data_IF_940964320463
#
_entry.id   IF_940964320463
#
_cell.length_a   1.000
_cell.length_b   1.000
_cell.length_c   1.000
_cell.angle_alpha   90.00
_cell.angle_beta   90.00
_cell.angle_gamma   90.00
#
_symmetry.space_group_name_H-M   'P 1'
#
loop_
_entity.id
_entity.type
_entity.pdbx_description
1 polymer ?
#
# COMPACT_ATOMS: atom_id res chain seq x y z
N UNK A 1 -22.62 0.31 -23.42
CA UNK A 1 -21.93 -0.28 -22.50
C UNK A 1 -22.36 -0.15 -21.35
N UNK A 2 -22.27 -0.95 -20.21
CA UNK A 2 -23.11 -0.80 -18.85
C UNK A 2 -21.72 -0.29 -17.81
N UNK A 3 -20.89 0.73 -17.46
CA UNK A 3 -20.13 0.60 -16.69
C UNK A 3 -20.29 0.19 -15.43
N UNK A 4 -19.15 -0.75 -15.43
CA UNK A 4 -19.36 -1.30 -13.66
C UNK A 4 -18.83 -0.23 -12.67
N UNK A 5 -19.05 -0.98 -11.17
CA UNK A 5 -18.63 -0.54 -9.95
C UNK A 5 -16.99 0.12 -10.17
N UNK A 6 -16.97 -0.90 -10.51
CA UNK A 6 -15.29 -1.51 -10.89
C UNK A 6 -13.97 -0.33 -11.47
N UNK A 7 -14.83 -0.27 -12.39
CA UNK A 7 -14.55 0.86 -13.56
C UNK A 7 -14.51 2.03 -13.22
N UNK A 8 -15.81 2.46 -12.53
CA UNK A 8 -15.71 3.52 -11.81
C UNK A 8 -15.23 3.86 -10.74
N UNK A 9 -14.74 2.73 -9.91
CA UNK A 9 -13.70 2.83 -8.56
C UNK A 9 -12.21 3.26 -8.94
N UNK A 10 -11.96 2.57 -10.37
CA UNK A 10 -10.52 2.60 -11.25
C UNK A 10 -10.09 3.88 -11.71
N UNK A 11 -11.26 4.54 -12.15
CA UNK A 11 -11.65 6.10 -12.55
C UNK A 11 -11.07 6.69 -11.97
N UNK A 12 -12.19 6.50 -11.10
CA UNK A 12 -12.05 7.66 -9.59
C UNK A 12 -10.47 7.65 -9.01
N UNK A 13 -10.09 6.33 -8.59
CA UNK A 13 -8.76 6.57 -8.27
C UNK A 13 -7.61 7.21 -9.17
N UNK A 14 -7.62 6.99 -10.28
CA UNK A 14 -6.52 7.58 -11.38
C UNK A 14 -7.20 9.35 -11.09
N UNK A 15 -8.15 9.88 -11.22
CA UNK A 15 -8.74 11.24 -11.01
C UNK A 15 -7.62 11.90 -9.77
N UNK A 16 -8.04 11.14 -8.74
CA UNK A 16 -7.71 11.64 -7.19
C UNK A 16 -6.29 11.02 -7.00
N UNK A 17 -5.72 10.58 -7.73
CA UNK A 17 -4.01 10.32 -8.11
C UNK A 17 -3.65 11.66 -8.65
N UNK A 18 -4.37 12.07 -9.76
CA UNK A 18 -3.43 13.19 -10.52
C UNK A 18 -3.90 14.42 -10.53
N UNK A 19 -5.01 14.65 -9.75
CA UNK A 19 -5.40 15.85 -9.20
C UNK A 19 -6.06 16.50 -8.08
N UNK A 20 -5.59 15.52 -7.09
CA UNK A 20 -6.46 15.61 -5.59
C UNK A 20 -7.74 15.42 -5.44
N UNK A 21 -8.13 15.04 -4.42
CA UNK A 21 -9.89 15.45 -3.53
C UNK A 21 -10.20 16.37 -3.98
N UNK A 22 -9.22 18.13 -3.69
CA UNK A 22 -10.33 19.19 -3.77
C UNK A 22 -10.79 19.34 -5.70
N UNK A 23 -9.72 19.18 -6.21
CA UNK A 23 -10.16 19.47 -7.76
C UNK A 23 -10.72 18.30 -8.88
N UNK A 24 -10.58 16.90 -7.88
CA UNK A 24 -11.70 15.87 -8.52
C UNK A 24 -13.01 16.43 -8.28
N UNK A 25 -13.90 16.36 -9.91
CA UNK A 25 -15.15 16.61 -9.82
C UNK A 25 -15.61 15.42 -10.17
N UNK A 26 -16.90 15.25 -10.10
CA UNK A 26 -17.55 14.04 -10.83
C UNK A 26 -18.22 14.93 -12.46
N UNK A 27 -18.08 15.52 -12.61
CA UNK A 27 -18.14 16.18 -14.20
C UNK A 27 -16.89 15.58 -15.10
N UNK A 28 -15.58 15.80 -14.31
CA UNK A 28 -14.29 14.80 -15.12
C UNK A 28 -14.57 13.62 -14.94
N UNK A 29 -14.77 13.06 -13.90
CA UNK A 29 -15.03 11.83 -13.95
C UNK A 29 -15.94 11.01 -14.56
N UNK A 30 -17.25 11.81 -14.97
CA UNK A 30 -18.52 11.99 -16.01
C UNK A 30 -17.75 11.80 -17.63
N UNK A 31 -16.89 12.90 -17.78
CA UNK A 31 -16.31 12.65 -18.90
C UNK A 31 -15.05 11.57 -19.13
N UNK A 32 -14.56 10.90 -18.20
CA UNK A 32 -13.63 9.88 -18.28
C UNK A 32 -14.06 8.76 -18.88
N UNK A 33 -15.42 8.15 -17.94
CA UNK A 33 -16.43 7.54 -18.12
C UNK A 33 -17.11 7.23 -19.06
N UNK A 34 -17.13 8.40 -19.91
CA UNK A 34 -18.65 8.50 -21.07
C UNK A 34 -19.89 8.56 -20.32
N UNK A 35 -19.93 8.78 -18.89
CA UNK A 35 -21.10 9.41 -18.19
C UNK A 35 -21.65 10.27 -17.44
N UNK A 36 -22.88 10.80 -17.40
CA UNK A 36 -23.33 11.72 -16.73
C UNK A 36 -22.67 11.92 -14.96
N UNK A 37 -23.28 12.77 -14.53
CA UNK A 37 -22.81 12.68 -13.02
C UNK A 37 -24.23 12.40 -12.75
N UNK A 38 -25.32 12.54 -12.99
CA UNK A 38 -26.73 11.91 -12.55
C UNK A 38 -26.38 10.18 -12.35
N UNK A 39 -25.61 9.37 -13.95
CA UNK A 39 -25.22 8.33 -13.38
C UNK A 39 -24.41 7.74 -12.16
N UNK A 40 -23.18 8.78 -12.28
CA UNK A 40 -22.33 8.61 -10.66
C UNK A 40 -22.97 8.46 -9.46
N UNK A 41 -24.09 9.31 -9.21
CA UNK A 41 -24.77 9.93 -8.38
C UNK A 41 -25.89 8.13 -7.79
N UNK A 42 -25.86 7.58 -8.87
CA UNK A 42 -26.09 6.52 -8.31
C UNK A 42 -25.76 4.99 -7.55
N UNK A 43 -24.41 5.75 -7.80
CA UNK A 43 -23.35 4.65 -6.76
C UNK A 43 -22.99 5.32 -6.06
N UNK A 44 -22.59 6.65 -5.98
CA UNK A 44 -22.07 7.00 -4.40
C UNK A 44 -22.69 8.79 -4.26
N UNK A 45 -23.90 9.02 -3.13
CA UNK A 45 -23.68 9.96 -3.10
C UNK A 45 -23.19 11.75 -2.78
N UNK A 46 -21.78 11.34 -2.73
CA UNK A 46 -21.12 12.48 -2.55
C UNK A 46 -19.29 12.33 -3.17
N UNK A 47 -18.97 13.45 -3.03
CA UNK A 47 -17.55 13.25 -3.41
C UNK A 47 -16.63 12.67 -2.03
N UNK A 48 -16.65 12.34 -1.31
CA UNK A 48 -16.81 12.11 0.24
C UNK A 48 -16.53 10.41 0.37
N UNK A 49 -17.64 9.87 -0.12
CA UNK A 49 -18.17 8.80 -0.74
C UNK A 49 -17.43 7.82 -1.31
N UNK A 50 -17.48 8.56 -2.53
CA UNK A 50 -16.71 7.64 -3.32
C UNK A 50 -15.34 7.91 -3.24
N UNK A 51 -14.23 8.78 -2.57
CA UNK A 51 -12.87 8.78 -2.32
C UNK A 51 -12.85 7.95 -1.25
N UNK A 52 -13.51 7.84 0.12
CA UNK A 52 -13.54 6.68 0.89
C UNK A 52 -13.31 5.10 -0.12
N UNK A 53 -14.48 5.09 -0.27
CA UNK A 53 -14.47 3.95 -1.54
C UNK A 53 -13.63 3.51 -1.75
N UNK A 54 -12.94 4.59 -2.90
CA UNK A 54 -11.40 4.51 -3.41
C UNK A 54 -10.40 4.15 -2.69
N UNK A 55 -10.02 4.84 -1.17
CA UNK A 55 -9.17 4.45 -0.52
C UNK A 55 -9.26 3.33 0.27
N UNK A 56 -10.97 2.39 0.55
CA UNK A 56 -10.55 1.02 1.24
C UNK A 56 -10.13 0.62 0.25
N UNK A 57 -10.28 0.05 -0.86
CA UNK A 57 -9.99 -0.69 -1.78
C UNK A 57 -8.50 -0.62 -2.65
N UNK A 58 -8.41 0.53 -2.82
CA UNK A 58 -6.43 0.48 -3.66
C UNK A 58 -5.47 1.12 -2.28
N UNK A 59 -6.25 1.06 -1.04
CA UNK A 59 -4.86 1.70 -0.30
C UNK A 59 -5.36 0.74 0.90
N UNK A 60 -6.08 0.59 1.80
CA UNK A 60 -6.68 -0.27 3.13
C UNK A 60 -6.61 -1.67 2.74
N UNK A 61 -7.54 -2.30 1.49
CA UNK A 61 -7.09 -3.37 1.30
C UNK A 61 -5.78 -3.68 0.95
N UNK A 62 -5.60 -3.60 -0.26
CA UNK A 62 -4.15 -3.27 -0.70
C UNK A 62 -2.96 -3.77 0.08
N UNK A 63 -2.68 -2.57 1.44
CA UNK A 63 -1.90 -2.93 1.79
C UNK A 63 -1.98 -3.79 3.29
N UNK A 64 -3.43 -4.43 3.52
CA UNK A 64 -3.39 -5.12 4.47
C UNK A 64 -3.02 -6.70 4.23
N UNK A 65 -2.06 -6.92 5.68
CA UNK A 65 -1.14 -8.10 5.33
C UNK A 65 -1.80 -9.12 4.64
N UNK A 66 -3.16 -9.59 5.19
CA UNK A 66 -4.02 -10.82 4.57
C UNK A 66 -4.32 -10.93 3.32
N UNK A 67 -4.20 -9.84 2.75
CA UNK A 67 -4.41 -9.42 0.69
C UNK A 67 -2.96 -9.41 0.07
N UNK A 68 -2.20 -9.25 0.73
CA UNK A 68 -0.89 -8.02 0.52
C UNK A 68 0.12 -9.77 0.42
N UNK A 69 -0.08 -10.45 1.44
CA UNK A 69 0.56 -11.21 1.64
C UNK A 69 0.70 -12.85 1.62
N UNK A 70 1.06 -13.44 0.96
CA UNK A 70 0.73 -15.44 1.07
C UNK A 70 0.94 -15.58 2.75
N UNK A 71 0.68 -16.52 3.29
CA UNK A 71 1.16 -16.90 4.67
C UNK A 71 2.19 -18.16 4.05
N UNK A 72 3.44 -18.39 4.70
CA UNK A 72 4.45 -19.23 4.67
C UNK A 72 4.97 -19.88 5.77
N UNK A 73 5.01 -21.41 5.82
CA UNK A 73 5.44 -22.18 6.55
C UNK A 73 6.28 -22.63 6.59
N UNK A 74 7.98 -21.54 6.12
CA UNK A 74 8.99 -21.69 5.82
C UNK A 74 9.91 -21.21 7.10
N UNK A 75 10.59 -20.81 6.87
CA UNK A 75 11.89 -20.41 7.46
C UNK A 75 11.72 -18.78 7.62
N UNK A 76 12.27 -18.51 8.48
CA UNK A 76 11.84 -16.84 8.77
C UNK A 76 12.93 -15.72 7.22
N UNK A 77 13.60 -16.35 6.70
CA UNK A 77 14.28 -16.47 5.62
C UNK A 77 13.22 -16.10 4.17
N UNK A 78 12.41 -17.10 4.05
CA UNK A 78 11.44 -17.33 3.41
C UNK A 78 10.24 -16.68 3.53
N UNK A 79 10.17 -16.20 4.85
CA UNK A 79 9.00 -15.32 5.08
C UNK A 79 9.61 -13.67 4.34
N UNK A 80 10.65 -13.72 4.85
CA UNK A 80 10.97 -12.00 4.33
C UNK A 80 10.95 -12.25 2.67
N UNK A 81 11.58 -12.87 2.12
CA UNK A 81 11.11 -13.13 0.70
C UNK A 81 9.57 -12.73 -0.08
N UNK A 82 9.00 -13.71 0.64
CA UNK A 82 7.17 -13.70 0.22
C UNK A 82 6.93 -12.30 0.81
N UNK A 83 7.55 -11.39 1.75
CA UNK A 83 7.42 -9.77 2.41
C UNK A 83 7.66 -9.23 0.83
N UNK A 84 8.76 -8.94 0.69
CA UNK A 84 9.66 -8.25 -0.59
C UNK A 84 8.49 -9.09 -1.71
N UNK A 85 8.47 -9.91 -1.94
CA UNK A 85 7.47 -9.99 -2.87
C UNK A 85 5.74 -9.49 -3.37
N UNK A 86 5.54 -9.52 -2.07
CA UNK A 86 4.43 -8.94 -1.50
C UNK A 86 3.96 -7.60 -2.36
N UNK A 87 5.44 -6.54 -1.46
CA UNK A 87 5.81 -5.48 -1.73
C UNK A 87 6.05 -5.54 -3.60
N UNK A 88 6.40 -6.00 -4.20
CA UNK A 88 6.84 -6.13 -5.80
C UNK A 88 5.51 -6.27 -6.20
N UNK A 89 5.03 -7.58 -5.83
CA UNK A 89 3.62 -7.67 -6.75
C UNK A 89 2.48 -5.85 -6.72
N UNK A 90 2.36 -5.50 -5.70
CA UNK A 90 1.60 -4.63 -4.79
C UNK A 90 2.21 -3.26 -5.41
N UNK A 91 3.04 -3.06 -6.23
CA UNK A 91 3.99 -1.96 -6.95
C UNK A 91 3.70 -2.16 -8.32
N UNK A 92 3.47 -3.40 -9.36
CA UNK A 92 3.13 -3.80 -10.35
C UNK A 92 1.60 -3.56 -10.51
N UNK A 93 0.46 -4.05 -9.78
CA UNK A 93 -0.45 -3.99 -9.79
C UNK A 93 -0.89 -2.41 -9.84
N UNK A 94 -0.36 -1.85 -8.77
CA UNK A 94 -0.89 -0.26 -8.61
C UNK A 94 -0.36 0.47 -9.91
N UNK A 95 1.06 0.38 -10.34
CA UNK A 95 2.04 1.00 -11.51
C UNK A 95 1.17 0.47 -12.93
N UNK A 96 0.79 -0.69 -12.69
CA UNK A 96 -0.34 -0.65 -14.20
C UNK A 96 -1.66 -0.47 -14.36
N UNK A 97 -1.94 -0.26 -13.30
CA UNK A 97 -3.34 0.91 -12.71
C UNK A 97 -3.18 2.09 -13.13
N UNK A 98 -2.36 2.91 -12.92
CA UNK A 98 -2.32 4.06 -13.01
C UNK A 98 -1.63 4.25 -14.41
N UNK A 99 -0.85 3.45 -15.20
CA UNK A 99 -0.20 3.56 -15.92
C UNK A 99 1.07 4.06 -16.53
N UNK A 100 2.15 3.44 -15.46
CA UNK A 100 3.64 4.04 -15.05
C UNK A 100 4.17 4.54 -15.98
N UNK A 101 4.24 3.60 -17.40
CA UNK A 101 4.89 3.88 -18.35
C UNK A 101 4.23 4.84 -18.97
N UNK A 102 3.15 6.14 -19.23
CA UNK A 102 2.90 7.08 -19.83
C UNK A 102 3.16 8.35 -19.06
N UNK A 103 3.57 8.16 -18.17
CA UNK A 103 3.90 9.00 -17.16
C UNK A 103 5.12 10.15 -17.71
N UNK A 104 4.61 11.65 -18.46
CA UNK A 104 5.26 12.28 -18.24
C UNK A 104 6.73 12.80 -17.48
N UNK A 105 8.03 13.02 -17.52
CA UNK A 105 9.42 12.72 -16.60
C UNK A 105 9.33 13.96 -15.82
N UNK A 106 8.20 14.81 -16.37
CA UNK A 106 8.24 16.28 -15.49
C UNK A 106 6.89 16.35 -14.02
N UNK A 107 6.69 14.93 -14.22
CA UNK A 107 5.88 14.87 -12.87
C UNK A 107 6.06 13.74 -11.76
N UNK A 108 5.89 14.22 -10.59
CA UNK A 108 6.25 13.21 -9.45
C UNK A 108 5.61 12.09 -10.07
N UNK A 109 6.43 10.66 -9.39
CA UNK A 109 6.17 9.32 -9.56
C UNK A 109 5.38 9.27 -9.02
N UNK A 110 4.76 8.05 -9.46
CA UNK A 110 3.33 7.42 -9.13
C UNK A 110 3.57 6.95 -7.39
N UNK A 111 4.45 6.73 -6.78
CA UNK A 111 4.84 6.38 -5.86
C UNK A 111 5.15 7.67 -4.63
N UNK A 112 5.35 8.36 -5.72
CA UNK A 112 5.42 9.80 -4.59
C UNK A 112 3.68 10.24 -4.54
N UNK A 113 3.14 10.12 -5.97
CA UNK A 113 1.48 10.68 -5.84
C UNK A 113 0.89 9.81 -4.90
N UNK A 114 1.36 8.42 -4.46
CA UNK A 114 0.81 7.30 -3.75
C UNK A 114 0.78 8.18 -2.39
N UNK A 115 2.08 8.55 -1.86
CA UNK A 115 2.32 9.20 -0.58
C UNK A 115 1.29 10.42 -0.16
N UNK A 116 0.89 10.88 -1.54
CA UNK A 116 0.38 12.26 -1.59
C UNK A 116 -1.20 12.09 -1.62
N UNK A 117 -1.55 10.82 -2.11
CA UNK A 117 -2.81 10.73 -1.79
C UNK A 117 -3.13 9.89 -0.30
N UNK A 118 -2.44 9.27 0.14
CA UNK A 118 -1.95 9.14 2.10
C UNK A 118 -2.57 10.24 2.84
N UNK A 119 -2.01 11.47 2.68
CA UNK A 119 -2.16 12.12 2.95
C UNK A 119 -3.50 13.05 2.96
N UNK A 120 -4.53 12.74 2.06
CA UNK A 120 -5.28 13.24 1.79
C UNK A 120 -6.44 12.16 2.65
N UNK A 121 -6.28 11.14 2.89
CA UNK A 121 -7.35 10.16 3.77
C UNK A 121 -7.47 10.74 4.99
N UNK A 122 -6.36 11.14 5.92
CA UNK A 122 -6.89 11.93 7.05
C UNK A 122 -7.73 12.86 7.23
N UNK A 123 -7.49 13.87 6.01
CA UNK A 123 -8.52 14.89 5.88
C UNK A 123 -9.67 14.83 5.62
N UNK A 124 -9.75 13.95 4.55
CA UNK A 124 -11.52 13.37 3.86
C UNK A 124 -12.28 12.28 4.26
N UNK A 125 -11.40 10.87 5.00
CA UNK A 125 -12.25 9.92 5.57
C UNK A 125 -12.54 10.10 6.94
N UNK A 126 -13.04 10.45 8.00
CA UNK A 126 -13.56 10.78 9.58
C UNK A 126 -12.99 9.66 10.40
N UNK A 127 -12.84 8.26 9.35
CA UNK A 127 -12.37 6.76 10.34
C UNK A 127 -11.14 6.61 9.86
N UNK A 128 -10.26 7.17 9.02
CA UNK A 128 -8.79 7.38 8.82
C UNK A 128 -8.25 6.85 9.77
N UNK A 129 -8.09 7.68 10.90
CA UNK A 129 -7.14 7.40 12.15
C UNK A 129 -7.53 5.99 12.62
N UNK A 130 -8.70 5.65 12.76
CA UNK A 130 -9.00 3.86 13.31
C UNK A 130 -8.67 2.82 12.36
N UNK A 131 -9.17 3.28 11.25
CA UNK A 131 -8.94 2.16 10.07
C UNK A 131 -7.10 2.05 9.88
N UNK A 132 -6.16 3.58 9.83
CA UNK A 132 -4.58 2.99 9.58
C UNK A 132 -4.10 2.83 10.91
N UNK A 133 -4.95 3.27 12.45
CA UNK A 133 -4.22 2.15 13.35
C UNK A 133 -4.47 0.68 13.82
N UNK A 134 -5.46 0.46 12.53
CA UNK A 134 -6.05 -1.03 12.53
C UNK A 134 -5.28 -1.89 11.50
N UNK A 135 -4.86 -1.20 10.60
CA UNK A 135 -3.52 -1.72 9.45
C UNK A 135 -2.56 -1.99 9.84
N UNK A 136 -2.07 -0.32 10.94
CA UNK A 136 -0.84 -0.45 11.85
C UNK A 136 -0.66 -1.36 12.24
N UNK A 137 -1.08 -1.84 13.27
CA UNK A 137 -1.50 -3.10 14.31
C UNK A 137 -1.75 -4.57 13.78
N UNK A 138 -2.22 -4.65 12.10
CA UNK A 138 -2.33 -6.05 11.72
C UNK A 138 -0.50 -6.39 10.88
N UNK A 139 -0.45 -5.43 10.86
CA UNK A 139 1.26 -5.51 10.26
C UNK A 139 2.09 -5.87 10.86
N UNK A 140 2.15 -5.15 11.99
CA UNK A 140 3.07 -5.41 13.73
C UNK A 140 2.82 -6.70 14.16
N UNK A 141 1.58 -7.21 13.99
CA UNK A 141 1.26 -8.61 14.50
C UNK A 141 1.36 -9.81 13.58
N UNK A 142 1.81 -9.33 12.42
CA UNK A 142 2.36 -10.39 10.95
C UNK A 142 3.78 -10.92 11.31
N UNK A 143 4.61 -9.48 11.39
CA UNK A 143 5.50 -9.63 11.47
C UNK A 143 6.26 -9.98 13.29
N UNK A 144 5.28 -9.58 13.88
CA UNK A 144 5.55 -10.03 15.09
C UNK A 144 5.39 -12.08 15.50
N UNK A 145 4.42 -12.65 14.67
CA UNK A 145 4.12 -13.45 14.44
C UNK A 145 5.25 -14.65 13.41
N UNK A 146 5.64 -14.53 12.51
CA UNK A 146 6.77 -14.68 12.16
C UNK A 146 8.41 -15.01 13.01
N UNK A 147 8.56 -13.52 13.79
CA UNK A 147 9.79 -13.26 14.41
C UNK A 147 9.63 -14.87 15.50
N UNK A 148 8.35 -14.02 16.25
CA UNK A 148 8.28 -14.95 17.65
C UNK A 148 8.53 -16.80 16.99
N UNK A 149 7.88 -17.22 15.79
CA UNK A 149 8.09 -18.46 15.53
C UNK A 149 9.51 -19.08 14.87
N UNK A 150 10.14 -17.99 14.89
CA UNK A 150 11.99 -18.18 14.12
C UNK A 150 12.61 -18.13 15.60
N UNK A 151 12.11 -17.44 16.72
CA UNK A 151 12.45 -17.84 17.78
C UNK A 151 13.04 -19.05 18.48
N UNK A 152 11.15 -19.91 18.52
CA UNK A 152 10.89 -21.03 19.13
C UNK A 152 11.57 -22.13 18.29
N UNK A 153 11.50 -22.14 16.75
CA UNK A 153 12.35 -22.95 15.84
C UNK A 153 13.84 -23.14 15.99
N UNK A 154 14.10 -21.86 17.10
CA UNK A 154 15.78 -21.90 17.06
C UNK A 154 16.37 -21.22 16.15
N UNK A 155 15.60 -20.45 14.70
CA UNK A 155 16.24 -20.04 13.82
C UNK A 155 17.16 -18.52 13.84
N UNK A 156 16.35 -17.80 14.95
CA UNK A 156 17.23 -16.72 15.38
C UNK A 156 17.38 -16.78 16.98
N UNK A 157 18.14 -15.97 17.48
CA UNK A 157 19.11 -16.42 18.83
C UNK A 157 17.21 -16.36 19.69
N UNK A 158 17.74 -16.98 20.70
CA UNK A 158 17.09 -16.75 22.04
C UNK A 158 16.30 -15.47 22.50
N UNK A 159 17.32 -14.65 22.96
CA UNK A 159 17.82 -13.36 23.45
C UNK A 159 17.28 -12.52 22.42
N UNK A 160 16.67 -12.70 20.98
CA UNK A 160 16.19 -11.95 19.99
C UNK A 160 15.47 -10.51 21.54
N UNK A 161 14.71 -9.40 21.27
CA UNK A 161 13.62 -8.41 21.60
C UNK A 161 12.99 -8.60 20.26
N UNK A 162 11.64 -9.41 20.19
CA UNK A 162 10.67 -9.25 19.51
C UNK A 162 10.06 -7.80 19.19
N UNK A 163 9.71 -7.59 19.89
CA UNK A 163 9.19 -5.54 19.50
C UNK A 163 10.10 -5.35 18.66
N UNK A 164 11.33 -5.10 19.47
CA UNK A 164 12.54 -4.40 18.78
C UNK A 164 12.82 -5.06 17.31
N UNK A 165 12.85 -6.28 17.44
CA UNK A 165 12.82 -7.10 16.02
C UNK A 165 12.01 -6.42 14.48
N UNK A 166 10.38 -6.50 15.25
CA UNK A 166 9.21 -5.67 14.24
C UNK A 166 9.64 -4.28 14.46
N UNK A 167 9.95 -3.52 15.13
CA UNK A 167 10.65 -2.05 14.63
C UNK A 167 11.25 -2.26 13.74
N UNK A 168 12.49 -2.38 13.91
CA UNK A 168 13.74 -2.67 13.00
C UNK A 168 13.05 -2.97 11.78
N UNK A 169 12.56 -3.91 11.54
CA UNK A 169 12.31 -4.85 9.69
C UNK A 169 11.22 -3.34 8.88
N UNK A 170 10.03 -3.23 10.06
CA UNK A 170 8.54 -2.46 9.51
C UNK A 170 9.69 -1.01 9.18
N UNK A 171 10.48 -0.53 9.85
CA UNK A 171 11.20 1.22 9.80
C UNK A 171 12.14 1.09 8.15
N UNK A 172 12.88 -0.02 8.25
CA UNK A 172 13.55 -0.11 6.84
C UNK A 172 12.67 -0.29 6.03
N UNK A 173 11.71 -0.98 5.99
CA UNK A 173 10.54 -0.78 4.72
C UNK A 173 9.94 0.46 4.41
N UNK A 174 9.46 0.99 5.60
CA UNK A 174 8.90 2.80 5.53
C UNK A 174 9.58 3.81 4.97
N UNK A 175 11.02 3.35 5.85
CA UNK A 175 11.45 4.87 5.02
C UNK A 175 12.67 4.66 4.39
N UNK A 176 12.67 3.37 3.21
CA UNK A 176 13.17 2.91 2.46
C UNK A 176 11.70 3.14 1.03
N UNK A 177 11.04 2.87 1.03
CA UNK A 177 9.48 3.03 0.76
C UNK A 177 9.07 4.93 0.73
N UNK A 178 9.26 5.55 1.73
CA UNK A 178 9.09 7.16 1.62
C UNK A 178 10.10 7.63 1.02
N UNK A 179 11.54 7.24 1.38
CA UNK A 179 12.87 8.13 0.56
C UNK A 179 12.25 8.22 -0.62
N UNK A 180 12.34 6.79 -0.96
CA UNK A 180 12.92 6.29 -2.62
C UNK A 180 11.53 6.59 -3.54
N UNK A 181 10.25 6.73 -2.83
CA UNK A 181 9.17 7.83 -3.39
C UNK A 181 9.47 9.01 -4.54
N UNK A 182 10.24 9.52 -3.99
CA UNK A 182 10.56 10.67 -4.47
C UNK A 182 11.60 10.63 -5.42
N UNK A 183 12.16 9.39 -5.91
CA UNK A 183 13.34 9.07 -6.75
C UNK A 183 13.18 8.26 -7.24
N UNK A 184 11.51 8.12 -7.69
CA UNK A 184 11.25 6.78 -8.86
C UNK A 184 10.70 5.56 -8.19
N UNK A 185 11.00 5.31 -7.35
CA UNK A 185 9.95 4.45 -6.45
C UNK A 185 11.20 3.55 -5.72
N UNK A 186 10.60 2.84 -4.72
CA UNK A 186 11.17 1.78 -4.07
C UNK A 186 11.89 0.57 -4.80
N UNK A 187 13.21 0.65 -4.31
CA UNK A 187 14.08 -0.75 -5.24
C UNK A 187 13.99 -2.07 -4.37
N UNK A 188 13.21 -2.76 -4.47
CA UNK A 188 12.54 -4.25 -3.45
C UNK A 188 13.76 -5.16 -3.32
N UNK A 189 14.57 -4.71 -5.02
CA UNK A 189 16.07 -5.87 -4.62
C UNK A 189 17.20 -5.03 -3.43
N UNK A 190 16.73 -3.95 -3.13
CA UNK A 190 17.90 -3.03 -2.11
C UNK A 190 17.05 -3.20 -0.80
N UNK A 191 15.65 -3.25 -0.17
CA UNK A 191 14.92 -3.58 0.40
C UNK A 191 14.78 -5.39 0.96
N UNK A 192 14.92 -6.14 -0.23
CA UNK A 192 15.75 -7.19 0.14
C UNK A 192 17.21 -7.79 0.80
N UNK A 193 17.97 -6.89 -0.04
CA UNK A 193 19.45 -6.99 0.68
C UNK A 193 19.51 -5.72 2.54
N UNK A 194 18.55 -5.35 2.70
CA UNK A 194 18.60 -4.51 4.11
C UNK A 194 17.63 -5.57 5.01
N UNK A 195 16.91 -6.62 4.45
CA UNK A 195 16.01 -7.35 5.74
C UNK A 195 16.62 -8.49 5.12
N UNK A 196 17.33 -8.95 4.73
CA UNK A 196 18.39 -9.71 4.90
C UNK A 196 19.59 -9.93 5.44
N UNK A 197 19.95 -8.38 5.71
CA UNK A 197 21.29 -8.14 6.82
C UNK A 197 20.91 -7.53 8.18
N UNK A 198 19.27 -7.39 8.34
CA UNK A 198 19.08 -7.12 9.88
C UNK A 198 18.80 -9.10 10.44
N UNK A 199 18.21 -9.56 9.24
CA UNK A 199 17.72 -11.35 9.81
C UNK A 199 19.37 -12.14 10.21
N UNK A 200 20.80 -11.44 9.13
CA UNK A 200 21.82 -12.29 9.33
C UNK A 200 22.39 -11.57 11.04
N UNK A 201 22.32 -10.46 11.69
CA UNK A 201 22.96 -10.40 12.53
C UNK A 201 21.65 -10.88 14.07
N UNK A 202 20.38 -11.27 13.65
CA UNK A 202 19.32 -12.07 14.63
C UNK A 202 19.77 -13.23 14.50
N UNK A 203 20.05 -13.79 13.53
CA UNK A 203 20.28 -15.48 13.22
C UNK A 203 21.36 -16.09 14.27
N UNK A 204 20.51 -17.20 14.85
CA UNK A 204 21.29 -18.26 15.64
C UNK A 204 22.78 -18.42 15.13
#
# INVERSE_FOLDING_TARGET
MKITRDELLISAFKLFMSVNYEKASFAELGKMLGMSKAGIFKYYKNKQELFIAVVDRFWFSTQNPRNKFTETNGTFAEFIDEYVKGVQRTMDMLGKLIGADKVAPEKFSYHAQYFHFLFQVIQYDPDAKEKLHNLVASDYAYWRAAIQSAVQTGELKKDVDVEEAVVMFRQVYMGLSFEMAFLGGLDTQLLSKHLHAIYSLLKS
#
